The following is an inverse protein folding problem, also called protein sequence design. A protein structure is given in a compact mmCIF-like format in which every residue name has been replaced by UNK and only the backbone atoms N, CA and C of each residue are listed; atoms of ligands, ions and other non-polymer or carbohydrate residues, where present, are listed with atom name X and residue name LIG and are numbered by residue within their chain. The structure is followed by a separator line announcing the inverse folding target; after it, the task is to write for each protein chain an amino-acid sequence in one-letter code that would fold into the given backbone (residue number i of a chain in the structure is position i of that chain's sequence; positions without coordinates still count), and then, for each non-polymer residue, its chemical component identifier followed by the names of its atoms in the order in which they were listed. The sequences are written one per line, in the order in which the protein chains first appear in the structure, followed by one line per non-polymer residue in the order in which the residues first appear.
data_IF_232229798723
#
_entry.id   IF_232229798723
#
_cell.length_a   1.000
_cell.length_b   1.000
_cell.length_c   1.000
_cell.angle_alpha   90.00
_cell.angle_beta   90.00
_cell.angle_gamma   90.00
#
_symmetry.space_group_name_H-M   'P 1'
#
loop_
_entity.id
_entity.type
_entity.pdbx_description
1 polymer ?
#
# COMPACT_ATOMS: atom_id res chain seq x y z
N UNK A 1 -4.23 -9.73 -1.67
CA UNK A 1 -3.75 -8.74 -3.07
C UNK A 1 -2.94 -9.47 -4.00
N UNK A 2 -2.65 -9.92 -5.18
CA UNK A 2 -1.45 -10.21 -5.66
C UNK A 2 -0.30 -8.91 -5.29
N UNK A 3 0.53 -8.99 -4.72
CA UNK A 3 1.42 -8.05 -4.15
C UNK A 3 0.95 -6.17 -3.98
N UNK A 4 0.59 -6.37 -2.63
CA UNK A 4 0.56 -4.96 -1.91
C UNK A 4 1.38 -3.83 -2.75
N UNK A 5 2.84 -4.09 -2.89
CA UNK A 5 3.86 -3.86 -3.46
C UNK A 5 3.39 -2.90 -4.70
N UNK A 6 2.69 -4.02 -5.67
CA UNK A 6 2.25 -3.75 -6.63
C UNK A 6 1.14 -2.65 -6.82
N UNK A 7 0.18 -2.93 -5.88
CA UNK A 7 -0.94 -1.81 -5.78
C UNK A 7 -1.02 -0.62 -5.39
N UNK A 8 0.46 -1.01 -4.64
CA UNK A 8 0.93 0.69 -3.71
C UNK A 8 2.04 1.46 -4.57
N UNK A 9 2.73 0.59 -5.26
CA UNK A 9 3.18 1.01 -6.84
C UNK A 9 2.26 2.06 -7.75
N UNK A 10 1.64 1.41 -8.25
CA UNK A 10 0.95 1.55 -9.03
C UNK A 10 -0.03 3.18 -8.63
N UNK A 11 -0.62 2.91 -7.46
CA UNK A 11 -1.73 4.11 -6.74
C UNK A 11 -0.23 5.26 -6.62
N UNK A 12 1.01 4.97 -6.43
CA UNK A 12 1.82 6.69 -6.03
C UNK A 12 1.96 6.38 -7.93
N UNK A 13 2.54 5.76 -8.62
CA UNK A 13 2.93 6.39 -10.17
C UNK A 13 1.24 7.28 -10.10
N UNK A 14 0.08 6.69 -10.14
CA UNK A 14 -1.48 7.54 -10.31
C UNK A 14 -1.61 9.04 -9.64
N UNK A 15 -0.39 9.36 -8.87
CA UNK A 15 -0.45 10.13 -8.10
C UNK A 15 -0.93 10.30 -7.00
N UNK A 16 -1.19 9.00 -5.67
CA UNK A 16 -1.22 8.79 -4.59
C UNK A 16 0.00 9.41 -3.54
N UNK A 17 -0.37 9.86 -2.32
CA UNK A 17 0.69 10.18 -1.79
C UNK A 17 1.13 8.66 -0.80
N UNK A 18 2.13 8.66 -0.44
CA UNK A 18 2.37 7.74 0.70
C UNK A 18 1.95 8.33 2.04
N UNK A 19 1.38 7.18 2.72
CA UNK A 19 0.75 7.17 3.92
C UNK A 19 1.92 6.17 4.78
N UNK A 20 2.43 4.92 4.44
CA UNK A 20 3.27 4.15 5.04
C UNK A 20 3.52 3.54 3.77
N UNK A 21 5.00 3.14 3.32
CA UNK A 21 5.42 2.31 2.65
C UNK A 21 5.19 0.72 3.22
N UNK A 22 4.78 0.26 2.23
CA UNK A 22 4.80 -1.26 2.48
C UNK A 22 5.75 -2.32 2.95
N UNK A 23 6.03 -2.42 3.73
CA UNK A 23 6.98 -3.08 5.04
C UNK A 23 6.26 -4.49 5.38
N UNK A 24 7.64 -5.32 5.72
CA UNK A 24 7.31 -6.33 6.40
C UNK A 24 6.87 -6.41 7.75
N UNK A 25 5.80 -7.35 8.41
CA UNK A 25 5.58 -7.26 9.59
C UNK A 25 6.12 -8.51 10.30
N UNK A 26 6.23 -8.40 11.47
CA UNK A 26 6.36 -9.67 12.22
C UNK A 26 5.07 -10.94 12.46
N UNK A 27 4.51 -11.00 12.21
CA UNK A 27 3.13 -11.96 11.45
C UNK A 27 3.93 -12.51 10.14
N UNK A 28 4.76 -11.92 9.41
CA UNK A 28 4.87 -11.91 8.26
C UNK A 28 4.33 -11.83 6.55
N UNK A 29 3.24 -10.80 7.26
CA UNK A 29 2.52 -9.94 5.96
C UNK A 29 3.15 -8.62 5.83
N UNK A 30 2.74 -8.66 4.58
CA UNK A 30 3.53 -7.55 3.84
C UNK A 30 2.01 -6.12 4.01
N UNK A 31 2.33 -5.36 4.65
CA UNK A 31 1.19 -4.43 4.98
C UNK A 31 1.64 -2.70 4.54
N UNK A 32 0.80 -1.62 3.90
CA UNK A 32 1.34 -0.43 3.89
C UNK A 32 0.09 0.62 3.45
N UNK A 33 -0.08 1.13 3.09
CA UNK A 33 -0.90 2.21 3.06
C UNK A 33 -0.38 3.60 1.94
N UNK A 34 -1.88 4.00 1.64
CA UNK A 34 -1.70 5.55 0.71
C UNK A 34 -2.87 6.15 0.39
N UNK A 35 -3.18 7.59 0.46
CA UNK A 35 -3.37 8.68 0.27
C UNK A 35 -3.89 9.02 -1.13
N UNK A 36 -4.98 8.59 -1.98
CA UNK A 36 -5.31 8.97 -3.19
C UNK A 36 -5.48 10.59 -3.12
N UNK A 37 -5.50 10.88 -4.83
CA UNK A 37 -5.80 12.33 -5.11
C UNK A 37 -7.13 12.94 -4.22
N UNK A 38 -8.30 11.74 -4.25
CA UNK A 38 -9.52 12.34 -3.75
C UNK A 38 -9.22 12.78 -2.32
N UNK A 39 -8.34 11.99 -1.64
CA UNK A 39 -7.89 12.24 -0.33
C UNK A 39 -8.20 11.10 0.38
N UNK A 40 -8.77 9.65 -0.07
CA UNK A 40 -9.32 8.36 0.54
C UNK A 40 -8.01 7.86 1.03
N UNK A 41 -8.10 7.24 1.92
CA UNK A 41 -6.89 6.60 2.59
C UNK A 41 -6.95 5.26 2.29
N UNK A 42 -6.27 4.49 1.44
CA UNK A 42 -6.14 2.64 1.37
C UNK A 42 -5.36 2.33 2.29
N UNK A 43 -5.29 1.12 2.48
CA UNK A 43 -4.62 0.05 2.74
C UNK A 43 -4.26 -1.05 2.20
N UNK A 44 -3.21 -1.69 2.20
CA UNK A 44 -2.86 -2.75 0.71
C UNK A 44 -2.10 -3.68 2.20
N UNK A 45 -2.42 -5.13 1.95
CA UNK A 45 -1.81 -6.06 2.77
C UNK A 45 -2.23 -7.69 1.68
N UNK A 46 -0.92 -8.17 1.77
CA UNK A 46 -0.43 -9.52 1.42
C UNK A 46 -0.27 -10.29 2.47
N UNK A 47 -1.27 -11.56 2.13
CA UNK A 47 -1.25 -12.33 3.19
C UNK A 47 0.26 -13.40 2.99
N UNK A 48 0.74 -13.50 3.97
CA UNK A 48 2.19 -14.70 4.37
C UNK A 48 2.03 -15.71 3.42
#
# INVERSE_FOLDING_TARGET
MPDADAAYGRAIAAGARSAMEVSDQEDGSRVGGFVDPFGTLWWVSTPS
#
